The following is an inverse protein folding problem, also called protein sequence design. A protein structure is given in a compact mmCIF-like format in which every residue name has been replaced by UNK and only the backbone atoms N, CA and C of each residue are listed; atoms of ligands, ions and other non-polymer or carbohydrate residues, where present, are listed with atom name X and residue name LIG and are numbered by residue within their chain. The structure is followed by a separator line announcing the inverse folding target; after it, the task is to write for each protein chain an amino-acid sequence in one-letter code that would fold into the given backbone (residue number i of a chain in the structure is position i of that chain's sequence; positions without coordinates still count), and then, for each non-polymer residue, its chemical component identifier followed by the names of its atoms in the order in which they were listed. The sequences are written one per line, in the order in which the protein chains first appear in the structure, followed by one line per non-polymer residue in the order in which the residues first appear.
data_IF_867630538863
#
_entry.id   IF_867630538863
#
_cell.length_a   1.000
_cell.length_b   1.000
_cell.length_c   1.000
_cell.angle_alpha   90.00
_cell.angle_beta   90.00
_cell.angle_gamma   90.00
#
_symmetry.space_group_name_H-M   'P 1'
#
loop_
_entity.id
_entity.type
_entity.pdbx_description
1 polymer ?
#
# COMPACT_ATOMS: atom_id res chain seq x y z
N UNK A 1 28.20 -24.61 20.29
CA UNK A 1 28.64 -24.20 18.95
C UNK A 1 29.58 -25.02 18.25
N UNK A 2 30.53 -25.20 18.72
CA UNK A 2 32.37 -25.69 18.70
C UNK A 2 31.51 -27.17 18.69
N UNK A 3 31.24 -28.07 19.56
CA UNK A 3 30.72 -29.05 19.63
C UNK A 3 30.24 -29.57 18.36
N UNK A 4 29.10 -28.79 17.98
CA UNK A 4 28.18 -29.07 16.45
C UNK A 4 29.04 -28.97 15.92
N UNK A 5 29.67 -28.13 15.28
CA UNK A 5 30.55 -27.94 14.31
C UNK A 5 31.58 -28.89 13.91
N UNK A 6 32.26 -29.85 14.64
CA UNK A 6 32.69 -30.68 15.02
C UNK A 6 32.24 -31.87 14.71
N UNK A 7 30.70 -31.89 15.30
CA UNK A 7 29.86 -33.18 15.02
C UNK A 7 29.35 -33.46 13.50
N UNK A 8 28.71 -31.89 12.32
CA UNK A 8 29.14 -31.93 11.53
C UNK A 8 29.80 -31.91 10.49
N UNK A 9 31.17 -32.18 10.99
CA UNK A 9 32.54 -32.29 9.91
C UNK A 9 32.98 -30.64 9.22
N UNK A 10 32.24 -29.60 9.91
CA UNK A 10 32.37 -28.14 9.86
C UNK A 10 32.49 -27.59 11.24
N UNK A 11 33.88 -27.22 11.56
CA UNK A 11 34.49 -26.19 12.51
C UNK A 11 34.09 -25.21 12.73
N UNK A 12 33.50 -24.94 13.72
CA UNK A 12 33.17 -23.60 14.28
C UNK A 12 34.03 -22.28 13.76
N UNK A 13 33.92 -21.37 12.96
CA UNK A 13 34.67 -20.44 12.79
C UNK A 13 33.76 -19.46 12.76
N UNK A 14 34.29 -18.22 13.83
CA UNK A 14 33.75 -16.64 14.25
C UNK A 14 34.42 -15.95 12.94
N UNK A 15 32.62 -15.69 12.07
CA UNK A 15 32.68 -14.37 11.05
C UNK A 15 32.10 -13.71 11.00
N UNK A 16 32.37 -12.35 10.32
CA UNK A 16 31.61 -10.87 10.56
C UNK A 16 31.53 -11.33 8.90
N UNK A 17 29.78 -10.56 8.56
CA UNK A 17 29.11 -11.00 7.28
C UNK A 17 28.86 -9.17 6.96
N UNK A 18 28.99 -8.41 5.77
CA UNK A 18 28.53 -7.44 5.34
C UNK A 18 26.84 -7.46 5.38
N UNK A 19 26.36 -5.94 6.56
CA UNK A 19 24.93 -6.00 7.07
C UNK A 19 24.66 -4.69 6.74
N UNK A 20 23.36 -4.33 5.81
CA UNK A 20 22.84 -3.27 5.81
C UNK A 20 21.73 -3.19 7.34
N UNK A 21 21.53 -2.52 8.17
CA UNK A 21 20.13 -2.08 8.59
C UNK A 21 19.45 -0.73 7.78
N UNK A 22 18.19 -1.55 7.93
CA UNK A 22 16.77 -0.50 7.16
C UNK A 22 16.01 -0.58 8.37
N UNK A 23 15.45 0.75 8.54
CA UNK A 23 14.38 0.92 9.15
C UNK A 23 13.11 1.64 8.40
N UNK A 24 11.61 1.17 8.68
CA UNK A 24 11.00 1.59 8.58
C UNK A 24 10.37 3.00 9.14
N UNK A 25 10.54 3.29 10.56
CA UNK A 25 10.44 4.51 11.04
C UNK A 25 11.70 5.42 10.77
N UNK A 26 12.70 5.06 10.17
CA UNK A 26 13.90 5.84 9.85
C UNK A 26 15.09 6.20 11.14
N UNK A 27 14.02 5.21 12.39
CA UNK A 27 15.01 5.98 14.02
C UNK A 27 16.03 4.84 13.58
N UNK A 28 16.14 3.54 13.84
CA UNK A 28 16.55 2.21 14.29
C UNK A 28 17.45 1.85 12.70
N UNK A 29 17.60 2.69 11.83
CA UNK A 29 18.41 2.01 10.35
C UNK A 29 18.11 3.09 9.64
N UNK A 30 18.47 3.01 8.19
CA UNK A 30 18.60 3.92 7.60
C UNK A 30 17.19 3.83 6.60
N UNK A 31 16.64 4.79 6.60
CA UNK A 31 15.38 5.29 6.25
C UNK A 31 15.04 4.09 4.49
N UNK A 32 13.75 3.20 4.99
CA UNK A 32 13.55 2.42 3.88
C UNK A 32 12.17 3.52 3.60
N UNK A 33 11.85 3.90 2.31
CA UNK A 33 10.72 5.01 2.12
C UNK A 33 10.22 4.61 1.01
N UNK A 34 9.04 4.69 0.23
CA UNK A 34 8.05 4.28 -1.29
C UNK A 34 6.91 5.71 -1.49
N UNK A 35 7.03 5.90 -2.76
CA UNK A 35 6.09 6.61 -2.71
C UNK A 35 4.67 5.92 -3.10
N UNK A 36 3.36 6.53 -2.51
CA UNK A 36 1.83 6.17 -2.28
C UNK A 36 1.55 5.41 -3.57
N UNK A 37 2.09 6.20 -4.95
CA UNK A 37 1.95 5.77 -6.22
C UNK A 37 3.02 4.17 -6.12
N UNK A 38 4.08 3.93 -5.80
CA UNK A 38 4.50 2.65 -6.16
C UNK A 38 3.85 1.55 -5.10
N UNK A 39 3.36 2.07 -3.97
CA UNK A 39 2.72 1.45 -2.72
C UNK A 39 1.37 0.18 -3.52
N UNK A 40 0.98 1.26 -4.35
CA UNK A 40 -0.27 1.00 -5.24
C UNK A 40 -1.79 1.05 -4.11
N UNK A 41 -2.61 1.02 -4.40
CA UNK A 41 -4.16 0.60 -4.02
C UNK A 41 -4.39 -0.31 -3.71
N UNK A 42 -3.90 -1.41 -3.94
CA UNK A 42 -4.52 -2.58 -3.08
C UNK A 42 -3.26 -3.00 -1.93
N UNK A 43 -2.38 -2.95 -2.26
CA UNK A 43 -1.79 -2.53 -0.58
C UNK A 43 -1.95 -1.81 0.42
N UNK A 44 -2.29 -0.21 -0.07
CA UNK A 44 -2.60 1.03 1.04
C UNK A 44 -4.24 0.21 1.19
N UNK A 45 -4.91 -0.22 0.56
CA UNK A 45 -6.36 -0.21 1.23
C UNK A 45 -5.77 -1.73 2.16
N UNK A 46 -5.16 -2.53 2.42
CA UNK A 46 -4.81 -3.42 3.23
C UNK A 46 -4.55 -2.76 4.74
N UNK A 47 -3.27 -2.22 4.29
CA UNK A 47 -2.73 -1.14 5.77
C UNK A 47 -4.02 0.18 6.22
N UNK A 48 -5.01 0.49 5.30
CA UNK A 48 -5.95 1.41 5.49
C UNK A 48 -7.38 0.42 6.10
N UNK A 49 -7.19 -0.62 6.26
CA UNK A 49 -8.43 -1.63 6.77
C UNK A 49 -9.69 -1.55 5.71
N UNK A 50 -9.73 -0.73 4.32
CA UNK A 50 -10.47 -0.75 3.62
C UNK A 50 -11.48 -2.08 3.45
N UNK A 51 -12.36 -1.72 2.68
CA UNK A 51 -13.34 -2.76 1.86
C UNK A 51 -13.32 -2.57 0.94
N UNK A 52 -13.83 -3.37 0.21
CA UNK A 52 -13.75 -3.50 -1.49
C UNK A 52 -13.85 -2.38 -2.41
N UNK A 53 -14.99 -1.62 -2.29
CA UNK A 53 -15.80 -0.43 -2.56
C UNK A 53 -14.94 0.32 -2.37
N UNK A 54 -14.59 0.45 -1.01
CA UNK A 54 -13.30 2.12 -0.44
C UNK A 54 -11.91 1.73 -1.68
N UNK A 55 -11.41 0.31 -1.63
CA UNK A 55 -10.32 -0.23 -2.42
C UNK A 55 -10.44 0.46 -3.55
N UNK A 56 -11.56 -0.21 -4.67
CA UNK A 56 -12.03 0.14 -5.78
C UNK A 56 -11.97 2.16 -6.44
N UNK A 57 -12.34 3.24 -4.97
CA UNK A 57 -12.05 3.83 -4.72
C UNK A 57 -10.69 4.75 -5.11
N UNK A 58 -10.17 3.46 -4.20
CA UNK A 58 -8.19 4.37 -4.11
C UNK A 58 -7.99 3.88 -5.67
N UNK A 59 -8.40 2.55 -6.14
CA UNK A 59 -7.82 2.31 -7.51
C UNK A 59 -8.21 3.17 -8.65
N UNK A 60 -9.39 4.26 -8.75
CA UNK A 60 -10.16 5.08 -9.63
C UNK A 60 -9.08 5.90 -9.24
N UNK A 61 -8.98 6.69 -7.94
CA UNK A 61 -8.24 7.23 -8.20
C UNK A 61 -6.31 7.45 -8.76
N UNK A 62 -5.90 6.35 -8.10
CA UNK A 62 -5.04 6.06 -8.45
C UNK A 62 -4.79 5.92 -10.35
N UNK A 63 -5.55 5.54 -10.66
CA UNK A 63 -5.49 5.70 -12.05
C UNK A 63 -5.72 7.51 -13.18
N UNK A 64 -6.90 7.79 -12.25
CA UNK A 64 -6.63 9.20 -12.50
C UNK A 64 -5.23 9.94 -12.37
N UNK A 65 -5.02 9.56 -11.67
CA UNK A 65 -3.76 10.13 -10.95
C UNK A 65 -2.65 10.16 -12.11
N UNK A 66 -2.51 8.97 -12.17
CA UNK A 66 -1.65 8.39 -13.41
C UNK A 66 -1.83 9.14 -14.52
N UNK A 67 -2.81 9.08 -15.09
CA UNK A 67 -3.68 9.44 -15.96
C UNK A 67 -3.54 11.04 -16.76
N UNK A 68 -3.45 11.87 -15.43
CA UNK A 68 -3.15 13.31 -15.34
C UNK A 68 -1.78 13.75 -15.02
N UNK A 69 -0.84 12.58 -15.16
CA UNK A 69 0.85 12.89 -14.32
C UNK A 69 0.56 13.15 -13.19
N UNK A 70 -0.01 13.37 -12.03
CA UNK A 70 -0.11 13.74 -10.79
C UNK A 70 0.48 12.92 -10.09
N UNK A 71 1.65 12.86 -9.59
CA UNK A 71 3.01 12.05 -8.66
C UNK A 71 2.22 11.28 -7.18
N UNK A 72 1.51 10.83 -6.56
CA UNK A 72 1.55 10.03 -5.19
C UNK A 72 2.44 10.31 -4.31
N UNK A 73 2.86 10.84 -4.02
CA UNK A 73 4.51 11.23 -3.01
C UNK A 73 4.25 10.22 -1.86
N UNK A 74 3.25 10.97 -1.14
CA UNK A 74 2.75 10.73 0.14
C UNK A 74 1.03 10.53 0.80
N UNK A 75 0.79 11.05 1.91
CA UNK A 75 -0.59 11.11 2.12
C UNK A 75 -1.29 12.53 1.94
N UNK A 76 -0.67 13.47 1.71
CA UNK A 76 -1.26 14.81 1.55
C UNK A 76 -1.55 14.39 0.56
N UNK A 77 -0.37 14.65 -0.83
CA UNK A 77 -0.85 14.23 -1.95
C UNK A 77 -2.62 13.44 -2.20
N UNK A 78 -2.40 12.07 -1.34
CA UNK A 78 -3.25 11.36 -1.49
C UNK A 78 -4.76 11.83 -0.94
N UNK A 79 -4.57 12.99 0.25
CA UNK A 79 -5.99 13.22 0.67
C UNK A 79 -6.50 14.40 0.06
N UNK A 80 -5.45 15.27 -0.58
CA UNK A 80 -5.58 16.43 -1.68
C UNK A 80 -5.75 16.06 -2.61
N UNK A 81 -5.76 15.07 -3.61
CA UNK A 81 -6.63 14.51 -4.31
C UNK A 81 -7.88 13.79 -4.39
N UNK A 82 -8.29 13.09 -3.03
CA UNK A 82 -9.19 12.54 -3.02
C UNK A 82 -10.57 13.53 -2.58
N UNK A 83 -9.47 14.58 -2.00
CA UNK A 83 -10.73 15.86 -1.48
C UNK A 83 -11.38 16.42 -2.49
N UNK A 84 -10.04 17.33 -3.93
CA UNK A 84 -10.30 17.16 -5.26
C UNK A 84 -11.28 16.53 -5.88
N UNK A 85 -11.37 15.27 -5.93
CA UNK A 85 -12.01 14.25 -6.95
C UNK A 85 -13.58 14.00 -6.66
N UNK A 86 -13.77 14.45 -5.18
CA UNK A 86 -15.30 13.77 -4.60
C UNK A 86 -15.78 14.74 -4.22
N UNK A 87 -15.29 16.24 -4.01
CA UNK A 87 -15.91 17.11 -3.43
C UNK A 87 -15.40 18.57 -4.20
N UNK A 88 -14.09 18.68 -4.96
CA UNK A 88 -13.97 19.68 -5.78
C UNK A 88 -13.71 19.96 -7.06
N UNK A 89 -13.55 20.50 -7.48
CA UNK A 89 -13.85 20.89 -9.33
C UNK A 89 -13.60 19.48 -10.17
N UNK A 90 -12.76 18.67 -9.81
CA UNK A 90 -12.77 17.27 -10.10
C UNK A 90 -13.22 16.34 -10.39
N UNK A 91 -14.30 16.69 -9.39
CA UNK A 91 -15.71 15.79 -9.24
C UNK A 91 -16.14 15.42 -10.71
N UNK A 92 -16.72 16.33 -11.45
CA UNK A 92 -17.10 15.93 -12.64
C UNK A 92 -15.89 15.63 -13.76
N UNK A 93 -14.63 15.48 -13.32
CA UNK A 93 -13.77 14.73 -14.38
C UNK A 93 -13.63 13.76 -14.39
N UNK A 94 -13.35 12.92 -13.19
CA UNK A 94 -13.18 11.40 -12.60
C UNK A 94 -14.98 10.90 -12.76
N UNK A 95 -16.10 11.28 -12.84
CA UNK A 95 -17.25 11.31 -13.47
C UNK A 95 -17.15 10.34 -14.51
N UNK A 96 -16.97 11.08 -15.26
CA UNK A 96 -17.10 10.77 -17.18
C UNK A 96 -15.99 9.34 -17.11
N UNK A 97 -15.38 9.26 -16.45
CA UNK A 97 -14.03 7.74 -17.11
C UNK A 97 -14.01 6.52 -15.93
N UNK A 98 -13.91 7.12 -14.75
CA UNK A 98 -13.89 6.46 -13.60
C UNK A 98 -14.88 6.43 -12.43
N UNK A 99 -16.43 7.20 -12.66
CA UNK A 99 -16.77 6.79 -12.10
C UNK A 99 -16.96 7.78 -10.76
N UNK A 100 -18.15 8.13 -9.92
CA UNK A 100 -18.08 9.25 -9.05
C UNK A 100 -18.13 8.29 -7.67
N UNK A 101 -16.88 9.15 -7.05
CA UNK A 101 -16.64 8.83 -5.39
C UNK A 101 -17.72 9.16 -4.59
N UNK A 102 -18.30 8.43 -3.95
CA UNK A 102 -19.03 9.17 -2.86
C UNK A 102 -18.30 9.78 -1.10
N UNK A 103 -18.98 11.07 -1.04
CA UNK A 103 -18.80 11.33 -0.06
C UNK A 103 -18.11 10.54 1.37
N UNK A 104 -19.31 9.53 1.38
CA UNK A 104 -19.63 8.47 2.73
C UNK A 104 -17.82 8.17 2.43
N UNK A 105 -17.58 7.35 1.20
CA UNK A 105 -15.95 6.47 1.25
C UNK A 105 -14.85 7.58 1.38
N UNK A 106 -15.10 8.34 0.95
CA UNK A 106 -14.01 9.80 0.78
C UNK A 106 -13.23 10.10 2.26
N UNK A 107 -14.98 10.51 2.96
CA UNK A 107 -14.57 10.70 4.26
C UNK A 107 -14.00 9.55 5.39
N UNK A 108 -14.54 8.19 4.77
CA UNK A 108 -13.92 6.99 5.94
C UNK A 108 -12.19 6.58 5.39
N UNK A 109 -12.00 7.45 4.40
CA UNK A 109 -10.98 6.89 3.78
C UNK A 109 -9.51 7.79 4.29
N UNK A 110 -10.03 9.26 4.55
CA UNK A 110 -9.04 10.51 4.74
C UNK A 110 -9.10 9.98 6.49
N UNK A 111 -10.27 9.79 7.22
CA UNK A 111 -10.33 9.31 8.45
C UNK A 111 -9.31 8.14 8.57
N UNK A 112 -8.99 7.27 7.72
CA UNK A 112 -7.86 6.12 8.32
C UNK A 112 -6.68 6.71 8.09
N UNK A 113 -6.20 7.18 7.04
CA UNK A 113 -5.31 8.23 6.80
C UNK A 113 -4.76 8.50 7.95
N UNK A 114 -5.51 9.62 8.16
CA UNK A 114 -5.52 10.31 9.62
C UNK A 114 -5.12 9.58 10.92
N UNK A 115 -5.75 8.34 10.97
CA UNK A 115 -5.11 7.55 11.91
C UNK A 115 -3.91 7.34 11.58
N UNK A 116 -3.53 6.56 10.50
CA UNK A 116 -2.58 6.10 10.15
C UNK A 116 -0.94 7.23 10.55
N UNK A 117 -1.28 8.26 10.12
CA UNK A 117 -0.49 9.44 10.38
C UNK A 117 -0.33 9.92 11.94
N UNK A 118 -1.52 9.56 12.97
CA UNK A 118 -1.43 9.66 13.93
C UNK A 118 -0.55 8.45 14.55
N UNK A 119 -0.47 7.42 14.17
CA UNK A 119 0.66 6.55 14.39
C UNK A 119 2.04 6.65 14.61
N UNK A 120 2.31 7.73 13.84
CA UNK A 120 3.98 7.90 13.31
C UNK A 120 4.33 7.35 12.22
N UNK A 121 3.59 6.78 11.10
CA UNK A 121 3.55 5.74 10.05
C UNK A 121 3.83 6.59 8.52
N UNK A 122 3.40 7.59 8.50
CA UNK A 122 3.50 7.82 7.33
C UNK A 122 5.19 8.32 6.39
N UNK A 123 5.63 8.27 7.62
CA UNK A 123 7.51 8.78 7.25
C UNK A 123 7.70 7.84 6.05
N UNK A 124 7.40 6.56 6.03
CA UNK A 124 7.34 5.59 5.35
C UNK A 124 6.96 6.23 3.64
N UNK A 125 6.17 7.00 3.29
CA UNK A 125 5.81 7.61 2.20
C UNK A 125 6.63 9.01 2.17
N UNK A 126 7.19 9.03 1.03
CA UNK A 126 7.50 9.90 0.37
C UNK A 126 8.72 9.54 -0.35
N UNK A 127 9.74 10.53 -0.85
CA UNK A 127 10.87 10.67 -1.64
C UNK A 127 12.64 10.99 -0.53
N UNK A 128 13.68 10.60 -0.61
CA UNK A 128 13.97 9.21 -1.94
C UNK A 128 13.02 8.17 -1.31
N UNK A 129 12.67 7.64 -2.24
CA UNK A 129 12.39 5.98 -2.61
C UNK A 129 13.30 5.23 -2.41
N UNK A 130 12.69 3.81 -1.88
CA UNK A 130 14.49 3.16 -2.13
C UNK A 130 14.69 2.37 -3.09
N UNK A 131 15.96 2.52 -3.56
CA UNK A 131 15.96 2.15 -5.25
C UNK A 131 16.80 0.41 -5.05
N UNK A 132 15.72 -0.33 -5.51
CA UNK A 132 16.17 -2.05 -5.38
C UNK A 132 17.01 -2.49 -5.53
N UNK A 133 17.92 -1.67 -6.26
CA UNK A 133 19.48 -2.07 -6.89
C UNK A 133 20.37 -2.12 -5.58
N UNK A 134 20.34 -1.36 -4.66
CA UNK A 134 20.89 -1.82 -3.44
C UNK A 134 20.87 -2.58 -2.43
N UNK A 135 19.74 -3.30 -3.03
CA UNK A 135 20.19 -5.01 -2.55
C UNK A 135 21.11 -5.83 -3.09
N UNK A 136 21.48 -5.57 -3.74
CA UNK A 136 22.30 -6.38 -4.44
C UNK A 136 23.97 -5.98 -4.14
N UNK A 137 24.24 -5.15 -3.59
CA UNK A 137 25.50 -5.07 -3.25
C UNK A 137 26.67 -5.86 -2.50
N UNK A 138 27.73 -6.05 -2.89
CA UNK A 138 28.72 -6.63 -2.70
C UNK A 138 29.76 -6.14 -1.83
N UNK A 139 30.74 -6.22 -1.17
CA UNK A 139 31.70 -5.98 -0.32
C UNK A 139 32.21 -6.78 -0.18
N UNK A 140 33.63 -6.74 -0.87
CA UNK A 140 34.70 -8.09 -0.53
C UNK A 140 34.14 -9.79 -1.60
N UNK A 141 33.47 -8.98 -2.80
CA UNK A 141 32.80 -9.92 -2.88
C UNK A 141 31.90 -11.35 -2.52
N UNK A 142 31.41 -10.77 -1.32
CA UNK A 142 30.44 -11.36 -0.63
C UNK A 142 29.09 -10.27 -1.00
N UNK A 143 27.88 -11.33 -0.73
CA UNK A 143 26.32 -10.05 -0.99
C UNK A 143 26.16 -9.81 0.87
N UNK A 144 26.01 -8.34 0.77
CA UNK A 144 25.66 -7.92 2.18
C UNK A 144 24.11 -7.93 2.49
N UNK A 145 23.79 -8.57 3.84
CA UNK A 145 22.77 -8.74 4.31
C UNK A 145 21.96 -7.90 4.75
N UNK A 146 20.71 -7.83 3.70
CA UNK A 146 19.91 -6.20 4.07
C UNK A 146 19.10 -6.88 5.31
N UNK A 147 19.15 -5.92 6.42
CA UNK A 147 18.23 -6.12 8.14
C UNK A 147 17.28 -5.22 7.89
N UNK A 148 15.86 -5.31 7.54
CA UNK A 148 14.76 -4.52 7.98
C UNK A 148 14.56 -4.87 9.38
N UNK A 149 15.35 -3.40 10.31
CA UNK A 149 14.95 -3.37 11.80
C UNK A 149 13.36 -3.48 11.87
N UNK A 150 12.53 -4.23 12.91
CA UNK A 150 10.91 -3.62 13.13
C UNK A 150 11.09 -3.21 14.43
N UNK A 151 11.91 -3.82 15.41
CA UNK A 151 12.18 -3.23 16.39
C UNK A 151 11.28 -1.92 17.39
N UNK A 152 11.14 -0.65 16.25
CA UNK A 152 10.10 0.55 16.69
C UNK A 152 8.84 0.70 15.72
N UNK A 153 8.66 -0.45 15.20
CA UNK A 153 7.15 -1.02 14.88
C UNK A 153 6.50 -1.97 14.96
N UNK A 154 6.79 -3.02 15.95
CA UNK A 154 6.54 -4.20 15.98
C UNK A 154 5.03 -4.26 16.10
N UNK A 155 4.35 -3.19 16.65
CA UNK A 155 3.21 -3.28 16.89
C UNK A 155 2.13 -3.09 16.02
N UNK A 156 2.74 -2.79 14.83
CA UNK A 156 2.25 -2.71 13.56
C UNK A 156 2.95 -3.86 12.61
N UNK A 157 2.23 -5.07 12.71
CA UNK A 157 2.96 -6.02 12.28
C UNK A 157 2.14 -6.06 10.10
N UNK A 158 0.69 -5.54 10.23
CA UNK A 158 0.40 -5.20 8.91
C UNK A 158 0.72 -4.39 7.52
N UNK A 159 1.47 -3.07 8.98
CA UNK A 159 2.25 -2.25 8.26
C UNK A 159 3.84 -3.18 7.42
N UNK A 160 4.19 -3.44 8.13
CA UNK A 160 6.07 -4.09 7.68
C UNK A 160 5.77 -5.39 6.88
N UNK A 161 4.25 -5.87 6.99
CA UNK A 161 4.19 -7.30 6.34
C UNK A 161 3.95 -6.80 4.41
N UNK A 162 2.95 -5.95 4.83
CA UNK A 162 2.68 -5.33 3.48
C UNK A 162 3.85 -4.01 2.72
N UNK A 163 4.80 -4.42 3.21
CA UNK A 163 5.94 -3.09 3.08
C UNK A 163 6.58 -4.16 2.59
N UNK A 164 7.22 -5.15 2.82
CA UNK A 164 7.92 -6.77 2.67
C UNK A 164 7.11 -6.88 1.30
N UNK A 165 6.45 -6.83 1.40
CA UNK A 165 5.44 -7.42 -0.33
C UNK A 165 5.44 -5.95 -1.59
N UNK A 166 5.37 -5.15 -0.85
CA UNK A 166 5.48 -4.09 -1.17
C UNK A 166 6.81 -3.39 -2.16
N UNK A 167 8.05 -4.62 -1.69
CA UNK A 167 9.50 -4.32 -1.97
C UNK A 167 9.28 -5.46 -2.83
N UNK A 168 8.60 -6.38 -2.54
CA UNK A 168 8.85 -8.03 -3.83
C UNK A 168 8.37 -7.15 -4.84
N UNK A 169 7.09 -6.55 -4.77
CA UNK A 169 6.20 -6.56 -5.96
C UNK A 169 7.28 -5.46 -6.71
N UNK A 170 8.28 -4.53 -6.09
CA UNK A 170 8.80 -3.59 -6.68
C UNK A 170 10.36 -4.25 -7.83
N UNK A 171 10.43 -5.28 -6.77
CA UNK A 171 11.73 -6.27 -7.36
C UNK A 171 10.84 -6.78 -8.68
N UNK A 172 9.87 -7.50 -8.82
CA UNK A 172 9.03 -8.32 -9.75
C UNK A 172 8.61 -6.96 -10.75
N UNK A 173 8.64 -5.89 -10.90
CA UNK A 173 8.20 -5.31 -11.36
C UNK A 173 9.56 -4.52 -12.06
N UNK A 174 10.33 -4.25 -11.38
CA UNK A 174 11.50 -3.56 -12.22
C UNK A 174 12.71 -3.79 -12.73
N UNK A 175 13.00 -5.63 -12.25
CA UNK A 175 14.18 -6.67 -12.62
C UNK A 175 13.64 -7.13 -13.67
N UNK A 176 14.81 -7.65 -14.78
CA UNK A 176 14.37 -8.28 -16.04
C UNK A 176 14.64 -9.73 -15.64
N UNK A 177 13.53 -10.30 -16.69
CA UNK A 177 13.79 -11.78 -16.44
C UNK A 177 15.12 -12.41 -16.79
N UNK A 178 15.51 -13.45 -16.52
CA UNK A 178 16.85 -14.35 -16.26
C UNK A 178 16.64 -15.58 -16.29
N UNK A 179 17.28 -16.04 -17.23
CA UNK A 179 16.85 -17.59 -17.51
C UNK A 179 16.99 -18.79 -15.87
N UNK A 180 17.59 -19.78 -16.27
CA UNK A 180 17.77 -20.81 -15.05
C UNK A 180 19.26 -20.47 -14.54
N UNK A 181 19.49 -19.90 -13.59
CA UNK A 181 20.84 -19.49 -13.31
C UNK A 181 20.71 -20.70 -11.78
N UNK A 182 22.29 -20.66 -11.94
CA UNK A 182 22.88 -21.97 -10.81
C UNK A 182 22.47 -21.18 -9.08
N UNK A 183 21.99 -19.75 -9.58
CA UNK A 183 22.27 -19.30 -7.86
C UNK A 183 21.14 -17.81 -7.67
N UNK A 184 20.36 -17.55 -7.15
CA UNK A 184 19.23 -16.66 -7.39
C UNK A 184 20.47 -15.30 -6.97
N UNK A 185 19.75 -14.47 -7.67
CA UNK A 185 20.48 -12.75 -7.34
C UNK A 185 19.94 -12.42 -6.32
N UNK A 186 19.45 -12.79 -5.56
CA UNK A 186 19.14 -12.10 -3.94
C UNK A 186 17.93 -13.12 -3.59
N UNK A 187 17.71 -13.49 -2.26
CA UNK A 187 17.14 -14.42 -1.69
C UNK A 187 16.40 -13.29 -0.64
N UNK A 188 15.01 -13.73 -0.43
CA UNK A 188 14.34 -12.88 0.04
C UNK A 188 13.39 -13.50 1.45
N UNK A 189 13.70 -13.00 3.03
CA UNK A 189 13.09 -13.71 3.71
C UNK A 189 12.22 -13.20 4.94
N UNK A 190 10.83 -13.44 4.25
CA UNK A 190 9.82 -13.44 5.07
C UNK A 190 9.74 -13.88 6.98
N UNK A 191 9.91 -12.93 7.39
CA UNK A 191 9.80 -13.40 8.93
C UNK A 191 8.33 -13.35 9.74
N UNK A 192 8.41 -14.45 10.41
CA UNK A 192 6.55 -14.58 10.68
C UNK A 192 5.66 -14.62 9.60
N UNK A 193 5.97 -14.84 8.78
CA UNK A 193 5.06 -15.26 7.73
C UNK A 193 3.45 -15.04 7.73
N UNK A 194 2.94 -15.34 8.56
CA UNK A 194 1.48 -15.49 8.95
C UNK A 194 1.12 -14.22 9.09
N UNK A 195 1.57 -13.18 9.54
CA UNK A 195 0.93 -11.66 9.75
C UNK A 195 0.93 -11.15 8.08
N UNK A 196 1.29 -11.62 7.14
CA UNK A 196 0.95 -11.26 5.46
C UNK A 196 -0.39 -11.70 5.25
N UNK A 197 -0.36 -12.86 6.25
CA UNK A 197 -1.90 -13.57 4.96
C UNK A 197 -3.18 -13.44 6.07
N UNK A 198 -3.18 -13.53 7.58
CA UNK A 198 -3.86 -13.28 8.32
C UNK A 198 -5.12 -12.28 8.30
N UNK A 199 -6.19 -12.60 7.85
CA UNK A 199 -7.25 -11.25 7.51
C UNK A 199 -6.89 -10.60 6.42
N UNK A 200 -6.42 -10.95 5.52
CA UNK A 200 -5.52 -10.30 4.23
C UNK A 200 -7.64 -10.63 3.07
N UNK A 201 -7.29 -9.46 2.79
CA UNK A 201 -8.67 -9.45 1.53
C UNK A 201 -7.96 -10.34 0.36
N UNK A 202 -9.37 -10.73 -0.53
CA UNK A 202 -8.80 -11.98 -1.63
C UNK A 202 -8.07 -10.69 -2.71
N UNK A 203 -7.84 -9.80 -2.81
CA UNK A 203 -7.09 -9.04 -3.98
C UNK A 203 -5.95 -8.87 -3.56
N UNK A 204 -5.72 -9.28 -2.27
CA UNK A 204 -3.88 -8.98 -1.51
C UNK A 204 -3.65 -10.66 -1.96
N UNK A 205 -4.19 -11.37 -1.41
CA UNK A 205 -3.75 -12.50 -1.41
C UNK A 205 -3.49 -13.29 -2.91
N UNK A 206 -4.31 -12.69 -4.04
CA UNK A 206 -4.13 -12.94 -5.50
C UNK A 206 -3.06 -12.22 -5.57
N UNK A 207 -2.83 -11.22 -5.25
CA UNK A 207 -1.63 -10.42 -5.42
C UNK A 207 0.05 -11.32 -5.79
N UNK A 208 -0.44 -11.22 -4.02
CA UNK A 208 0.80 -12.28 -3.49
C UNK A 208 0.69 -13.12 -4.04
N UNK A 209 -0.06 -14.37 -4.29
CA UNK A 209 0.26 -15.50 -5.13
C UNK A 209 1.19 -15.43 -6.23
N UNK A 210 0.26 -14.31 -7.02
CA UNK A 210 0.64 -14.23 -8.30
C UNK A 210 2.46 -13.42 -8.37
N UNK A 211 3.33 -12.86 -7.25
CA UNK A 211 4.26 -12.43 -7.38
C UNK A 211 5.27 -13.23 -6.96
N UNK A 212 4.65 -14.42 -5.96
CA UNK A 212 5.21 -15.59 -5.78
C UNK A 212 5.50 -16.62 -6.34
N UNK A 213 4.43 -17.10 -7.82
CA UNK A 213 4.89 -18.00 -8.80
C UNK A 213 5.88 -17.19 -9.41
N UNK A 214 6.00 -15.62 -10.10
CA UNK A 214 6.75 -15.52 -11.43
C UNK A 214 7.93 -14.95 -10.90
N UNK A 215 8.40 -14.67 -9.51
CA UNK A 215 9.32 -13.91 -9.19
C UNK A 215 10.66 -14.90 -9.15
N UNK A 216 10.56 -16.19 -9.34
CA UNK A 216 11.70 -17.00 -9.71
C UNK A 216 12.45 -16.68 -11.07
N UNK A 217 11.42 -16.88 -12.16
CA UNK A 217 11.81 -16.15 -13.10
C UNK A 217 12.98 -14.68 -13.27
N UNK A 218 12.85 -13.89 -12.15
CA UNK A 218 13.43 -12.32 -12.01
C UNK A 218 15.17 -13.15 -11.13
N UNK A 219 14.95 -14.07 -10.78
CA UNK A 219 16.61 -14.55 -9.92
C UNK A 219 16.42 -14.52 -8.75
N UNK A 220 15.03 -14.60 -7.69
CA UNK A 220 14.46 -14.30 -6.62
C UNK A 220 14.11 -15.49 -5.73
N UNK A 221 14.87 -15.79 -5.09
CA UNK A 221 14.51 -16.99 -4.18
C UNK A 221 13.94 -16.12 -2.85
N UNK A 222 12.21 -17.04 -2.88
CA UNK A 222 11.79 -16.32 -1.47
C UNK A 222 11.22 -17.03 -0.35
N UNK A 223 11.92 -16.72 1.00
CA UNK A 223 11.72 -18.43 1.91
C UNK A 223 10.55 -17.70 3.03
N UNK A 224 9.60 -18.43 3.09
CA UNK A 224 8.73 -17.86 4.37
C UNK A 224 9.08 -18.27 5.95
N UNK A 225 9.11 -18.15 6.60
CA UNK A 225 9.51 -18.24 8.06
C UNK A 225 8.65 -18.44 9.17
N UNK A 226 7.54 -19.27 9.38
CA UNK A 226 6.78 -19.25 10.34
C UNK A 226 6.85 -20.61 11.42
N UNK A 227 5.67 -20.19 12.37
CA UNK A 227 5.93 -21.44 13.52
C UNK A 227 4.90 -22.61 12.99
N UNK A 228 3.71 -22.20 12.48
CA UNK A 228 3.44 -23.14 11.64
C UNK A 228 2.92 -23.16 10.25
N UNK A 229 3.27 -24.37 9.44
CA UNK A 229 3.14 -24.49 7.73
C UNK A 229 1.62 -24.07 7.33
N UNK A 230 0.49 -24.63 8.47
CA UNK A 230 -0.81 -23.51 8.08
C UNK A 230 -1.00 -22.42 8.24
N UNK A 231 0.11 -21.44 8.75
CA UNK A 231 -0.44 -19.98 8.38
C UNK A 231 -0.36 -19.43 7.45
N UNK A 232 0.79 -20.45 6.34
CA UNK A 232 0.64 -19.92 5.26
C UNK A 232 -0.06 -20.42 3.90
N UNK A 233 -1.72 -19.45 2.93
CA UNK A 233 -2.07 -20.20 2.34
C UNK A 233 -1.80 -21.48 1.46
N UNK A 234 -2.37 -22.41 1.18
CA UNK A 234 -2.10 -23.57 0.28
C UNK A 234 -1.75 -23.50 -0.93
N UNK A 235 -2.50 -21.96 -1.82
CA UNK A 235 -2.01 -21.22 -2.98
C UNK A 235 -0.52 -21.37 -3.27
N UNK A 236 -0.10 -20.46 -1.89
CA UNK A 236 0.87 -19.99 -1.75
C UNK A 236 2.10 -21.37 -1.73
N UNK A 237 1.78 -21.85 -0.36
CA UNK A 237 2.64 -23.21 -0.07
C UNK A 237 2.80 -24.22 -1.00
N UNK A 238 1.44 -24.34 -2.41
CA UNK A 238 1.74 -25.21 -3.32
C UNK A 238 3.17 -24.62 -4.39
N UNK A 239 3.10 -23.31 -4.34
CA UNK A 239 4.84 -22.98 -4.92
C UNK A 239 5.89 -22.96 -4.67
N UNK A 240 5.75 -23.62 -2.61
CA UNK A 240 6.79 -23.64 -1.93
C UNK A 240 7.83 -25.18 -2.65
N UNK A 241 8.63 -25.13 -3.11
CA UNK A 241 9.23 -26.34 -3.30
C UNK A 241 10.31 -26.85 -2.14
N UNK A 242 10.81 -25.75 -2.04
CA UNK A 242 12.35 -26.19 -0.59
C UNK A 242 11.42 -26.34 1.05
N UNK A 243 11.54 -27.20 1.38
CA UNK A 243 11.56 -27.19 2.92
C UNK A 243 12.60 -27.19 4.13
N UNK A 244 12.37 -26.71 4.90
CA UNK A 244 13.51 -26.75 5.94
C UNK A 244 12.74 -26.83 7.61
N UNK A 245 12.60 -28.00 8.06
CA UNK A 245 11.29 -28.35 9.43
C UNK A 245 12.09 -28.29 10.25
N UNK A 246 11.63 -27.43 11.13
CA UNK A 246 12.51 -27.53 12.95
C UNK A 246 11.46 -28.66 13.56
N UNK A 247 12.05 -28.68 14.75
CA UNK A 247 10.99 -29.51 15.19
C UNK A 247 9.32 -29.17 15.56
N UNK A 248 8.92 -29.89 15.81
CA UNK A 248 7.18 -29.09 16.24
C UNK A 248 6.72 -29.83 17.21
N UNK A 249 6.47 -29.32 18.37
CA UNK A 249 6.11 -30.08 19.30
C UNK A 249 5.07 -30.01 19.45
N UNK A 250 3.91 -31.39 20.15
CA UNK A 250 2.22 -31.23 20.07
C UNK A 250 1.82 -31.38 21.78
N UNK A 251 1.77 -30.40 22.17
CA UNK A 251 1.13 -29.76 23.50
C UNK A 251 -0.05 -30.09 23.55
N UNK A 252 -1.18 -29.87 22.58
CA UNK A 252 -2.27 -29.41 22.30
C UNK A 252 -2.94 -31.00 21.60
N UNK A 253 -4.38 -30.67 21.36
CA UNK A 253 -4.80 -31.36 20.12
C UNK A 253 -4.93 -30.88 19.24
N UNK A 254 -4.63 -29.42 18.85
CA UNK A 254 -4.92 -28.78 17.83
C UNK A 254 -3.15 -28.89 17.11
N UNK A 255 -2.33 -28.68 18.16
CA UNK A 255 -0.80 -29.18 17.54
C UNK A 255 -0.77 -30.47 17.15
N UNK A 256 -1.36 -31.72 17.57
CA UNK A 256 -1.66 -32.79 17.09
C UNK A 256 -1.93 -33.27 15.76
N UNK A 257 -3.05 -32.08 15.28
CA UNK A 257 -3.69 -32.04 14.11
C UNK A 257 -2.92 -31.56 12.87
N UNK A 258 -2.26 -30.26 13.49
CA UNK A 258 -1.36 -29.35 12.51
C UNK A 258 -0.33 -30.12 12.41
N UNK A 259 0.42 -30.80 13.36
CA UNK A 259 2.16 -32.09 12.96
C UNK A 259 0.97 -33.24 12.05
N UNK A 260 0.19 -34.00 12.28
CA UNK A 260 -0.44 -34.64 11.36
C UNK A 260 -0.92 -34.22 9.68
N UNK A 261 -1.23 -32.69 9.84
CA UNK A 261 -1.34 -32.15 8.24
C UNK A 261 -0.47 -31.62 7.74
N UNK A 262 0.97 -30.97 8.53
CA UNK A 262 2.44 -31.09 7.90
C UNK A 262 2.78 -32.48 7.64
N UNK A 263 2.81 -33.44 8.17
CA UNK A 263 3.30 -34.82 7.45
C UNK A 263 3.14 -35.34 6.85
N UNK A 264 1.38 -34.83 6.13
CA UNK A 264 0.69 -35.34 4.90
C UNK A 264 1.74 -34.60 3.77
N UNK A 265 2.16 -33.54 3.90
CA UNK A 265 2.71 -32.95 2.76
C UNK A 265 3.98 -33.17 2.41
N UNK A 266 4.40 -34.69 3.25
CA UNK A 266 5.65 -34.37 2.70
C UNK A 266 5.67 -36.13 1.55
N UNK A 267 6.93 -36.25 1.15
CA UNK A 267 7.10 -37.03 0.05
C UNK A 267 6.94 -38.68 1.25
N UNK A 268 6.80 -39.88 1.25
CA UNK A 268 6.90 -40.66 1.61
C UNK A 268 8.45 -41.34 2.14
N UNK A 269 9.06 -41.61 3.17
CA UNK A 269 10.15 -41.83 3.27
C UNK A 269 9.98 -43.45 3.99
N UNK A 270 11.14 -44.27 3.18
CA UNK A 270 11.68 -45.50 3.82
C UNK A 270 12.32 -45.17 4.80
N UNK A 271 12.92 -44.37 5.09
CA UNK A 271 13.47 -44.19 6.08
C UNK A 271 13.21 -43.55 7.30
N UNK A 272 12.33 -42.93 7.32
CA UNK A 272 11.81 -42.08 8.07
C UNK A 272 10.07 -41.85 8.93
N UNK A 273 9.48 -42.29 10.05
CA UNK A 273 8.19 -42.40 10.39
C UNK A 273 8.10 -40.45 10.83
N UNK A 274 8.20 -40.32 9.92
CA UNK A 274 7.80 -37.95 9.64
C UNK A 274 7.20 -37.76 10.99
N UNK A 275 6.41 -37.68 11.36
CA UNK A 275 5.44 -37.72 12.53
C UNK A 275 6.61 -38.09 14.02
N UNK A 276 7.32 -39.22 14.18
CA UNK A 276 7.85 -39.32 15.45
C UNK A 276 9.02 -38.30 15.27
N UNK A 277 10.09 -38.22 14.35
CA UNK A 277 11.03 -37.67 13.41
C UNK A 277 10.82 -36.35 13.82
N UNK A 278 9.31 -35.53 13.57
CA UNK A 278 9.37 -34.05 13.74
C UNK A 278 8.97 -33.79 15.41
N UNK A 279 9.21 -34.69 16.03
CA UNK A 279 8.24 -34.64 17.52
C UNK A 279 9.71 -35.11 18.43
N UNK A 280 10.95 -35.89 18.07
CA UNK A 280 12.39 -35.85 18.14
C UNK A 280 13.67 -35.18 17.96
N UNK A 281 13.20 -34.32 17.35
CA UNK A 281 14.51 -33.15 16.68
C UNK A 281 15.08 -32.14 18.01
N UNK A 282 15.94 -32.12 17.85
CA UNK A 282 16.37 -31.07 19.06
C UNK A 282 16.82 -29.39 18.38
N UNK A 283 17.14 -28.62 19.10
CA UNK A 283 17.75 -27.40 18.55
C UNK A 283 18.89 -27.52 17.51
N UNK A 284 18.68 -26.99 16.49
CA UNK A 284 19.85 -27.00 15.46
C UNK A 284 19.81 -28.26 14.59
N UNK A 285 18.90 -29.13 14.72
CA UNK A 285 18.24 -30.10 13.72
C UNK A 285 16.93 -29.69 13.12
N UNK A 286 16.41 -30.19 11.80
CA UNK A 286 15.83 -29.55 10.74
C UNK A 286 15.73 -31.31 10.06
N UNK A 287 14.19 -31.02 9.60
CA UNK A 287 13.99 -32.56 8.19
C UNK A 287 13.59 -31.65 7.14
N UNK A 288 14.75 -31.84 6.23
CA UNK A 288 14.63 -31.02 5.03
C UNK A 288 14.22 -31.85 3.54
N UNK A 289 13.69 -31.27 2.53
CA UNK A 289 13.12 -31.86 1.44
C UNK A 289 13.55 -30.64 0.69
N UNK A 290 14.32 -30.67 -0.57
CA UNK A 290 14.37 -29.43 -1.20
C UNK A 290 13.94 -30.34 -3.29
N UNK A 291 13.72 -29.34 -4.14
CA UNK A 291 13.47 -29.93 -5.09
C UNK A 291 15.21 -29.92 -6.09
N UNK A 292 14.91 -31.04 -6.59
CA UNK A 292 16.17 -31.95 -7.67
C UNK A 292 16.32 -30.74 -9.33
N UNK A 293 17.19 -30.74 -10.08
CA UNK A 293 17.54 -30.12 -11.06
C UNK A 293 16.01 -30.28 -11.72
N UNK A 294 14.92 -31.61 -11.59
CA UNK A 294 14.14 -31.57 -12.81
C UNK A 294 12.56 -31.06 -11.77
N UNK A 295 13.03 -30.39 -10.88
CA UNK A 295 12.01 -30.10 -9.86
C UNK A 295 10.68 -30.97 -8.89
N UNK A 296 11.50 -31.82 -8.63
CA UNK A 296 11.25 -33.05 -7.92
C UNK A 296 11.68 -32.80 -6.89
N UNK A 297 10.94 -32.90 -5.54
CA UNK A 297 11.23 -33.19 -4.56
C UNK A 297 12.15 -34.32 -3.86
N UNK A 298 13.69 -34.54 -3.31
CA UNK A 298 14.16 -35.00 -2.96
C UNK A 298 13.81 -35.70 -1.47
N UNK A 299 14.44 -36.97 -1.45
CA UNK A 299 13.74 -37.69 -0.30
C UNK A 299 14.17 -37.17 1.16
N UNK A 300 13.72 -37.19 1.55
CA UNK A 300 13.32 -36.41 3.11
C UNK A 300 14.55 -37.06 4.67
N UNK A 301 15.42 -35.72 4.56
CA UNK A 301 16.31 -36.32 5.56
C UNK A 301 16.66 -35.30 6.52
N UNK A 302 16.41 -36.58 7.53
CA UNK A 302 17.05 -35.69 8.87
C UNK A 302 18.27 -35.08 9.31
N UNK A 303 18.60 -33.67 9.27
CA UNK A 303 19.54 -33.23 9.23
C UNK A 303 20.07 -32.11 10.63
N UNK A 304 21.54 -32.41 10.83
CA UNK A 304 22.13 -31.50 12.01
C UNK A 304 22.95 -30.53 10.98
N UNK A 305 22.04 -29.28 11.70
CA UNK A 305 22.19 -27.74 10.76
C UNK A 305 23.74 -27.29 11.24
N UNK A 306 24.27 -26.73 10.48
CA UNK A 306 25.83 -26.26 10.53
C UNK A 306 25.90 -24.91 12.09
N UNK A 307 26.50 -24.61 12.68
CA UNK A 307 26.38 -23.39 13.32
C UNK A 307 26.59 -22.37 12.87
N UNK A 308 25.85 -21.04 13.35
CA UNK A 308 26.28 -19.90 13.24
C UNK A 308 26.85 -19.33 13.39
N UNK A 309 28.06 -18.57 12.67
CA UNK A 309 29.38 -18.07 12.33
C UNK A 309 29.30 -16.76 13.19
N UNK A 310 28.41 -15.91 13.16
CA UNK A 310 27.67 -14.95 13.95
C UNK A 310 27.09 -14.58 15.33
N UNK A 311 27.05 -13.81 15.93
CA UNK A 311 26.37 -13.52 17.22
C UNK A 311 24.88 -14.06 17.12
N UNK A 312 24.23 -14.82 17.61
CA UNK A 312 22.92 -15.81 17.54
C UNK A 312 22.55 -14.62 19.30
N UNK A 313 22.26 -13.36 18.88
CA UNK A 313 21.83 -12.49 20.15
C UNK A 313 21.16 -11.13 19.53
N UNK A 314 20.69 -10.35 20.44
CA UNK A 314 20.44 -9.13 20.06
C UNK A 314 22.00 -8.23 20.03
N UNK A 315 22.24 -7.70 18.53
CA UNK A 315 23.35 -6.57 19.17
C UNK A 315 23.16 -5.60 20.07
N UNK A 316 24.10 -4.71 20.25
CA UNK A 316 23.90 -3.79 21.26
C UNK A 316 24.05 -2.63 20.37
N UNK A 317 23.37 -1.41 21.33
CA UNK A 317 23.01 0.12 20.39
C UNK A 317 23.99 1.07 19.59
N UNK A 318 25.64 -0.07 20.60
CA UNK A 318 27.28 1.02 19.86
C UNK A 318 27.66 0.29 18.36
N UNK A 319 27.16 -1.13 17.93
CA UNK A 319 27.18 -1.88 17.01
C UNK A 319 26.13 -1.48 15.69
N UNK A 320 24.87 -0.92 16.56
CA UNK A 320 24.00 -1.05 15.96
C UNK A 320 24.54 0.60 14.86
N UNK A 321 24.48 1.50 15.59
CA UNK A 321 24.83 3.02 15.56
C UNK A 321 26.24 2.73 14.63
N UNK A 322 27.22 2.09 15.02
CA UNK A 322 28.15 1.91 14.60
C UNK A 322 28.06 1.38 12.62
N UNK A 323 27.08 0.22 12.40
CA UNK A 323 26.69 -0.12 11.42
C UNK A 323 26.23 0.62 10.22
N UNK A 324 25.26 1.63 11.06
CA UNK A 324 24.01 3.22 10.20
C UNK A 324 25.32 3.79 9.74
N UNK A 325 25.97 4.40 10.37
CA UNK A 325 27.36 5.63 10.64
C UNK A 325 28.58 5.09 9.37
N UNK A 326 28.69 3.91 9.29
CA UNK A 326 29.60 3.12 8.13
C UNK A 326 28.83 3.03 6.63
N UNK A 327 27.50 3.60 6.89
CA UNK A 327 26.59 2.74 5.51
C UNK A 327 26.68 4.51 4.57
N UNK A 328 27.07 3.81 3.62
CA UNK A 328 26.95 4.97 2.29
C UNK A 328 25.51 5.36 1.75
N UNK A 329 24.57 4.25 2.18
CA UNK A 329 22.85 4.13 2.27
C UNK A 329 22.55 5.82 2.84
N UNK A 330 23.52 5.58 4.15
CA UNK A 330 22.70 6.48 5.34
C UNK A 330 22.74 7.84 4.30
N UNK A 331 23.68 8.43 3.85
CA UNK A 331 23.69 10.03 3.08
C UNK A 331 23.01 9.43 1.73
N UNK A 332 22.72 8.51 1.10
CA UNK A 332 21.33 8.34 0.15
C UNK A 332 19.75 8.69 0.77
N UNK A 333 19.78 8.15 1.58
CA UNK A 333 18.79 7.77 2.08
C UNK A 333 18.43 8.85 3.17
N UNK A 334 19.15 9.25 4.22
CA UNK A 334 18.99 10.03 5.73
C UNK A 334 17.19 11.13 5.94
N UNK A 335 17.99 12.31 4.14
CA UNK A 335 17.36 13.16 3.81
C UNK A 335 15.78 12.71 2.96
N UNK A 336 15.03 13.33 3.38
CA UNK A 336 13.59 13.37 2.37
C UNK A 336 14.25 14.33 0.83
N UNK A 337 13.74 13.83 -0.01
CA UNK A 337 13.59 14.88 -1.20
C UNK A 337 12.02 14.94 -1.50
N UNK A 338 11.97 16.47 -1.91
CA UNK A 338 11.20 17.11 -2.39
C UNK A 338 10.66 17.50 -3.60
N UNK A 339 9.92 16.36 -4.75
CA UNK A 339 9.80 16.35 -6.26
C UNK A 339 8.11 17.16 -6.36
N UNK A 340 8.08 17.78 -7.29
CA UNK A 340 6.55 18.55 -7.67
C UNK A 340 5.66 17.30 -7.64
N UNK A 341 4.51 17.13 -6.75
CA UNK A 341 3.90 16.50 -5.99
C UNK A 341 2.29 16.54 -6.54
N UNK A 342 1.51 15.94 -6.42
CA UNK A 342 -0.20 15.89 -6.87
C UNK A 342 -0.50 17.02 -6.19
N UNK A 343 -0.52 17.25 -4.31
CA UNK A 343 -0.56 18.35 -3.88
C UNK A 343 -1.02 19.69 -4.79
N UNK A 344 0.90 20.01 -4.87
CA UNK A 344 1.12 21.20 -5.30
C UNK A 344 0.22 21.60 -6.94
N UNK A 345 0.24 20.47 -7.85
CA UNK A 345 -0.41 20.66 -9.43
C UNK A 345 -1.86 21.10 -9.17
N UNK A 346 -2.43 20.87 -8.17
CA UNK A 346 -4.08 20.62 -7.79
C UNK A 346 -3.88 22.47 -7.31
N UNK A 347 -3.07 22.62 -6.52
CA UNK A 347 -2.77 24.20 -5.99
C UNK A 347 -2.98 24.97 -6.84
N UNK A 348 -1.89 24.77 -7.79
CA UNK A 348 -1.71 25.06 -9.21
C UNK A 348 -3.19 25.27 -10.42
N UNK A 349 -3.82 24.64 -10.52
CA UNK A 349 -4.74 24.43 -10.97
C UNK A 349 -6.25 25.24 -10.61
N UNK A 350 -6.15 25.07 -9.02
CA UNK A 350 -7.11 25.52 -8.34
C UNK A 350 -6.84 27.17 -8.30
N UNK A 351 -5.52 27.90 -8.41
CA UNK A 351 -5.12 28.75 -8.26
C UNK A 351 -5.48 30.08 -9.73
N UNK A 352 -5.44 28.55 -10.77
CA UNK A 352 -5.64 29.22 -12.35
C UNK A 352 -7.12 29.55 -12.63
N UNK A 353 -7.87 28.28 -11.67
CA UNK A 353 -9.29 28.71 -12.16
C UNK A 353 -10.03 30.19 -11.64
N UNK A 354 -9.30 30.39 -10.45
CA UNK A 354 -10.05 31.31 -9.57
C UNK A 354 -9.42 32.13 -10.07
N UNK A 355 -7.94 32.65 -10.64
CA UNK A 355 -7.38 33.94 -11.94
C UNK A 355 -8.66 34.23 -12.79
N UNK A 356 -8.81 32.84 -13.63
CA UNK A 356 -9.93 32.89 -14.84
C UNK A 356 -11.10 33.44 -14.40
N UNK A 357 -12.05 32.85 -13.16
CA UNK A 357 -13.16 33.59 -12.97
C UNK A 357 -12.95 35.01 -12.29
N UNK A 358 -12.08 35.49 -11.67
CA UNK A 358 -11.80 36.57 -11.15
C UNK A 358 -11.80 37.42 -12.90
N UNK A 359 -11.51 36.87 -13.91
CA UNK A 359 -10.50 38.13 -15.24
C UNK A 359 -12.04 37.81 -15.73
N UNK A 360 -13.12 36.70 -15.87
CA UNK A 360 -14.46 36.85 -16.70
C UNK A 360 -15.32 37.69 -16.11
N UNK A 361 -15.38 37.83 -14.54
CA UNK A 361 -16.12 38.50 -13.49
C UNK A 361 -15.74 40.34 -14.08
N UNK A 362 -14.52 40.34 -14.16
CA UNK A 362 -13.69 41.69 -14.47
C UNK A 362 -14.36 42.29 -15.82
N UNK A 363 -14.33 41.42 -16.64
CA UNK A 363 -14.85 41.49 -17.94
C UNK A 363 -16.74 41.70 -18.06
N UNK A 364 -16.83 41.08 -17.55
CA UNK A 364 -18.33 41.17 -17.35
C UNK A 364 -18.83 42.09 -16.40
N UNK A 365 -18.16 42.60 -15.72
CA UNK A 365 -18.20 44.19 -15.15
C UNK A 365 -17.80 45.30 -16.07
N UNK A 366 -17.11 45.35 -16.86
CA UNK A 366 -16.37 46.27 -17.92
C UNK A 366 -17.39 46.30 -19.07
N UNK A 367 -17.53 45.09 -19.53
CA UNK A 367 -19.11 45.32 -20.50
C UNK A 367 -20.28 45.78 -19.97
N UNK A 368 -20.49 45.69 -18.82
CA UNK A 368 -21.39 46.06 -18.80
C UNK A 368 -21.73 47.98 -18.37
N UNK A 369 -20.05 48.29 -17.77
CA UNK A 369 -19.88 49.50 -17.89
C UNK A 369 -20.06 50.32 -18.99
N UNK A 370 -19.36 49.38 -20.36
CA UNK A 370 -19.60 50.37 -21.51
C UNK A 370 -20.40 50.03 -22.37
N UNK A 371 -21.78 49.34 -22.00
CA UNK A 371 -23.06 50.31 -22.36
C UNK A 371 -23.58 50.90 -22.15
N UNK A 372 -24.11 51.69 -23.67
CA UNK A 372 -24.53 53.62 -23.28
C UNK A 372 -25.64 53.37 -22.55
N UNK A 373 -26.27 53.93 -21.67
CA UNK A 373 -27.34 54.81 -21.30
C UNK A 373 -27.66 55.41 -22.56
N UNK A 374 -28.41 54.63 -23.28
CA UNK A 374 -29.65 55.32 -24.35
C UNK A 374 -31.29 55.59 -23.45
N UNK A 375 -30.93 56.24 -22.47
CA UNK A 375 -32.33 57.18 -22.12
C UNK A 375 -32.53 57.97 -20.79
N UNK A 376 -31.84 59.23 -21.45
CA UNK A 376 -32.53 60.12 -20.73
C UNK A 376 -33.95 60.36 -21.05
N UNK A 377 -34.81 59.82 -20.05
CA UNK A 377 -35.95 60.12 -20.22
C UNK A 377 -36.29 61.69 -19.15
N UNK A 378 -37.05 62.84 -20.32
CA UNK A 378 -37.16 63.46 -18.98
C UNK A 378 -38.20 63.39 -17.89
N UNK A 379 -38.55 64.36 -17.00
CA UNK A 379 -39.41 63.92 -16.42
C UNK A 379 -40.47 64.00 -16.44
N UNK A 380 -40.76 64.38 -17.56
CA UNK A 380 -42.33 64.90 -18.34
C UNK A 380 -43.03 63.23 -18.64
N UNK A 381 -41.88 62.93 -19.13
CA UNK A 381 -42.32 61.16 -19.76
C UNK A 381 -43.12 60.65 -18.47
N UNK A 382 -42.36 60.54 -17.58
CA UNK A 382 -42.33 59.52 -16.52
C UNK A 382 -44.02 59.57 -15.71
N UNK A 383 -44.51 61.11 -15.76
CA UNK A 383 -45.66 61.34 -15.15
C UNK A 383 -46.86 60.73 -16.11
N UNK A 384 -46.60 60.87 -17.22
CA UNK A 384 -47.86 60.51 -18.23
C UNK A 384 -48.19 58.99 -18.17
N UNK A 385 -47.04 58.14 -18.04
CA UNK A 385 -46.83 56.55 -17.60
C UNK A 385 -47.61 56.34 -16.39
N UNK A 386 -47.85 57.14 -15.27
CA UNK A 386 -47.60 56.68 -14.25
C UNK A 386 -49.41 57.01 -13.99
N UNK A 387 -50.14 57.98 -15.24
CA UNK A 387 -51.23 57.86 -14.87
C UNK A 387 -52.04 56.99 -16.14
N UNK A 388 -51.37 56.04 -16.78
CA UNK A 388 -51.84 55.39 -18.02
C UNK A 388 -51.80 53.62 -17.22
N UNK A 389 -50.89 53.57 -16.29
CA UNK A 389 -50.81 52.26 -16.22
C UNK A 389 -51.56 51.71 -14.10
N UNK A 390 -51.82 52.55 -13.55
CA UNK A 390 -52.45 52.69 -12.46
C UNK A 390 -54.18 52.72 -13.19
N UNK A 391 -54.48 53.26 -14.06
CA UNK A 391 -56.40 53.11 -14.54
C UNK A 391 -56.27 51.61 -15.42
N UNK A 392 -55.34 51.52 -15.90
CA UNK A 392 -55.39 49.45 -15.96
C UNK A 392 -55.28 48.63 -15.34
N UNK A 393 -54.49 48.55 -13.63
CA UNK A 393 -54.50 47.92 -12.90
C UNK A 393 -55.94 48.36 -11.84
N UNK A 394 -56.61 48.75 -11.53
CA UNK A 394 -57.95 48.68 -10.93
C UNK A 394 -59.36 49.14 -11.64
N UNK A 395 -59.20 48.52 -13.19
CA UNK A 395 -60.58 47.76 -13.99
C UNK A 395 -60.23 46.45 -14.10
N UNK A 396 -59.01 45.98 -14.05
CA UNK A 396 -59.12 44.42 -13.73
C UNK A 396 -59.08 43.78 -13.07
N UNK A 397 -59.19 44.42 -11.52
CA UNK A 397 -59.35 43.72 -10.58
C UNK A 397 -60.87 43.77 -10.14
N UNK A 398 -61.43 44.71 -10.83
CA UNK A 398 -63.00 44.64 -10.13
C UNK A 398 -64.35 44.09 -10.54
N UNK A 399 -63.87 43.71 -12.10
CA UNK A 399 -64.30 42.65 -13.52
C UNK A 399 -64.10 41.28 -12.70
N UNK A 400 -63.02 41.00 -12.34
CA UNK A 400 -62.55 39.25 -12.17
C UNK A 400 -63.40 39.13 -10.99
N UNK A 401 -63.92 40.12 -9.72
CA UNK A 401 -64.07 39.64 -8.46
C UNK A 401 -65.85 39.47 -8.52
N UNK A 402 -66.32 40.04 -9.46
CA UNK A 402 -68.08 39.81 -9.22
C UNK A 402 -68.35 38.88 -10.53
N UNK A 403 -67.17 38.18 -11.47
CA UNK A 403 -67.99 37.40 -12.00
C UNK A 403 -67.30 35.64 -11.27
N UNK A 404 -66.43 35.54 -10.26
CA UNK A 404 -66.29 34.39 -9.45
C UNK A 404 -67.38 34.25 -8.41
N UNK A 405 -67.99 35.63 -7.85
CA UNK A 405 -68.38 35.84 -6.29
C UNK A 405 -70.58 35.00 -7.24
N UNK A 406 -70.33 35.09 -8.11
CA UNK A 406 -72.42 34.65 -8.91
C UNK A 406 -72.01 32.70 -9.42
N UNK A 407 -70.82 32.43 -10.00
CA UNK A 407 -70.67 31.08 -10.54
C UNK A 407 -70.65 30.28 -8.80
N UNK A 408 -70.20 30.82 -7.89
CA UNK A 408 -70.32 29.64 -6.20
C UNK A 408 -71.60 30.27 -5.66
N UNK A 409 -71.96 30.41 -6.45
CA UNK A 409 -73.53 30.57 -5.54
C UNK A 409 -74.57 29.78 -6.24
N UNK A 410 -74.26 29.20 -7.37
CA UNK A 410 -75.49 28.78 -8.04
C UNK A 410 -75.07 26.76 -8.25
N UNK A 411 -73.81 27.04 -8.22
CA UNK A 411 -73.53 25.36 -7.37
C UNK A 411 -73.14 24.71 -6.26
N UNK A 412 -74.14 25.30 -5.36
CA UNK A 412 -74.30 24.72 -4.20
C UNK A 412 -75.39 24.49 -3.51
N UNK A 413 -75.91 23.68 -4.43
CA UNK A 413 -77.88 22.98 -4.30
C UNK A 413 -78.21 21.99 -5.55
N UNK A 414 -77.64 20.84 -4.71
CA UNK A 414 -78.43 19.62 -4.70
C UNK A 414 -77.52 18.61 -4.31
#
# INVERSE_FOLDING_TARGET
LIDRGNAVGVPFEPSSFPVELYSLSGNKGIPMRITVEDFGPVLLGRILELNETQTGVLAAMFKYAQDHQMPLIDFSDTKKLLTYLSEGPGSEEIKGDYGKISSASSGTILRKIVALEQQGLAHIFGEKEFDINDLFQKVDGRGVISLLNISDVQDQPVLYSTFLLSLLAQLFKNMPEVGDLDKPKLVFFFDEAHLLFNGAPKAFLTQVDQIIRLIRSKGIGVFFCTQSPTDVPESVLAQLGNRVQHALRAFTPNDAENLKKTVKTYPKSDFYEIDQVLTSLGTGQALITVLNDKGIPTEVVATHLVPARAVMGPADDATVSQIINQSDLRAKYQERQENRSAAEIIDERMQAAAQEEQRAAQEKEAEKASRPSSRRQTPLEAAQRTATTTLAREGVKFLGKLATGLLNAFLKKK
#
